data_IF_487080178974
#
_entry.id   IF_487080178974
#
_cell.length_a   1.000
_cell.length_b   1.000
_cell.length_c   1.000
_cell.angle_alpha   90.00
_cell.angle_beta   90.00
_cell.angle_gamma   90.00
#
_symmetry.space_group_name_H-M   'P 1'
#
loop_
_entity.id
_entity.type
_entity.pdbx_description
1 polymer ?
#
# COMPACT_ATOMS: atom_id res chain seq x y z
N UNK A 1 15.63 18.65 18.77
CA UNK A 1 14.07 18.09 19.10
C UNK A 1 14.07 17.62 17.62
N UNK A 2 14.16 16.09 17.38
CA UNK A 2 13.74 14.98 16.33
C UNK A 2 12.62 14.66 15.90
N UNK A 3 11.20 15.71 16.55
CA UNK A 3 9.73 14.91 16.15
C UNK A 3 8.74 16.62 16.46
N UNK A 4 7.62 15.71 15.91
CA UNK A 4 6.79 16.88 15.77
C UNK A 4 5.52 16.28 16.67
N UNK A 5 4.50 16.94 17.89
CA UNK A 5 3.34 16.40 17.73
C UNK A 5 2.24 16.76 16.55
N UNK A 6 1.56 15.73 16.15
CA UNK A 6 0.25 15.74 15.96
C UNK A 6 -1.07 14.82 16.15
N UNK A 7 -1.81 14.70 15.18
CA UNK A 7 -3.30 14.43 15.74
C UNK A 7 -3.02 13.22 14.21
N UNK A 8 -3.83 12.36 14.65
CA UNK A 8 -4.30 10.88 13.32
C UNK A 8 -5.71 10.78 13.27
N UNK A 9 -6.46 10.51 12.07
CA UNK A 9 -7.81 10.27 12.30
C UNK A 9 -7.75 8.46 12.99
N UNK A 10 -8.68 8.61 13.76
CA UNK A 10 -8.96 7.08 14.26
C UNK A 10 -8.89 5.83 13.07
N UNK A 11 -8.92 4.39 13.67
CA UNK A 11 -8.72 3.67 11.85
C UNK A 11 -9.18 2.70 12.17
N UNK A 12 -10.01 3.04 13.52
CA UNK A 12 -10.96 1.32 14.00
C UNK A 12 -10.05 0.43 14.46
N UNK A 13 -10.69 -0.91 14.29
CA UNK A 13 -9.86 -1.97 15.22
C UNK A 13 -8.47 -2.08 14.37
N UNK A 14 -7.71 -2.82 15.20
CA UNK A 14 -6.62 -3.15 14.73
C UNK A 14 -6.43 -4.39 13.79
N UNK A 15 -7.13 -5.45 13.79
CA UNK A 15 -7.18 -6.71 12.94
C UNK A 15 -7.75 -6.23 11.77
N UNK A 16 -9.04 -5.40 11.40
CA UNK A 16 -9.04 -4.99 10.33
C UNK A 16 -8.23 -4.20 9.84
N UNK A 17 -7.39 -3.42 10.07
CA UNK A 17 -6.25 -2.72 9.26
C UNK A 17 -4.93 -4.01 9.22
N UNK A 18 -4.72 -5.08 9.67
CA UNK A 18 -3.40 -5.80 10.11
C UNK A 18 -4.36 -6.94 9.13
N UNK A 19 -5.63 -7.25 7.98
CA UNK A 19 -6.10 -7.89 7.81
C UNK A 19 -6.12 -7.69 5.67
N UNK A 20 -6.23 -6.20 5.57
CA UNK A 20 -6.13 -5.28 4.21
C UNK A 20 -4.34 -4.96 4.19
N UNK A 21 -3.59 -5.31 5.25
CA UNK A 21 -1.97 -5.53 4.55
C UNK A 21 -1.30 -6.47 4.58
N UNK A 22 -2.19 -7.66 5.38
CA UNK A 22 -1.72 -9.38 4.86
C UNK A 22 -2.15 -8.98 3.40
N UNK A 23 -3.73 -8.72 3.50
CA UNK A 23 -4.16 -9.56 1.91
C UNK A 23 -3.58 -8.69 0.97
N UNK A 24 -3.00 -7.41 0.89
CA UNK A 24 -1.93 -6.75 0.08
C UNK A 24 -0.68 -7.25 -0.22
N UNK A 25 0.17 -7.56 0.77
CA UNK A 25 1.26 -8.28 0.69
C UNK A 25 0.76 -9.58 0.10
N UNK A 26 -0.18 -10.62 0.58
CA UNK A 26 -0.05 -11.75 -0.30
C UNK A 26 -0.55 -11.89 -1.77
N UNK A 27 -1.31 -10.41 -2.20
CA UNK A 27 -1.57 -10.25 -3.48
C UNK A 27 0.08 -9.67 -4.32
N UNK A 28 -0.03 -8.92 -3.79
CA UNK A 28 2.07 -8.36 -4.32
C UNK A 28 3.20 -9.69 -4.62
N UNK A 29 2.82 -10.77 -3.15
CA UNK A 29 3.25 -12.05 -3.58
C UNK A 29 2.93 -12.72 -4.74
N UNK A 30 1.64 -12.86 -4.99
CA UNK A 30 0.99 -13.56 -6.60
C UNK A 30 1.40 -13.02 -7.42
N UNK A 31 1.81 -11.71 -7.38
CA UNK A 31 2.22 -10.81 -8.66
C UNK A 31 3.52 -11.21 -9.09
N UNK A 32 4.36 -11.65 -7.85
CA UNK A 32 5.64 -12.04 -8.13
C UNK A 32 5.84 -13.35 -7.81
N UNK A 33 4.87 -14.21 -8.05
CA UNK A 33 5.16 -15.52 -7.86
C UNK A 33 6.10 -16.36 -6.51
N UNK A 34 5.58 -15.42 -5.71
CA UNK A 34 6.09 -16.33 -4.48
C UNK A 34 5.25 -16.70 -3.47
N UNK A 35 6.03 -17.51 -3.18
CA UNK A 35 5.08 -18.58 -2.11
C UNK A 35 5.24 -18.78 -0.64
N UNK A 36 6.32 -17.78 -0.26
CA UNK A 36 6.85 -17.15 0.81
C UNK A 36 7.86 -16.20 0.76
N UNK A 37 7.98 -15.38 2.55
CA UNK A 37 8.50 -14.02 2.52
C UNK A 37 10.98 -14.25 2.26
N UNK A 38 10.93 -15.34 2.06
CA UNK A 38 11.90 -15.39 1.79
C UNK A 38 11.98 -15.65 -0.27
N UNK A 39 11.10 -16.05 -0.67
CA UNK A 39 11.10 -16.21 -2.02
C UNK A 39 10.85 -14.86 -2.30
N UNK A 40 9.89 -13.57 -1.86
CA UNK A 40 9.51 -12.41 -2.30
C UNK A 40 10.85 -11.40 -2.92
N UNK A 41 11.69 -11.83 -1.40
CA UNK A 41 13.08 -11.27 -1.11
C UNK A 41 13.86 -11.66 -1.81
N UNK A 42 13.68 -12.87 -2.90
CA UNK A 42 14.45 -13.27 -4.01
C UNK A 42 14.34 -13.25 -5.57
N UNK A 43 12.91 -13.38 -5.74
CA UNK A 43 12.28 -13.23 -7.07
C UNK A 43 12.20 -11.83 -7.12
N UNK A 44 11.63 -10.52 -6.60
CA UNK A 44 11.20 -9.19 -6.40
C UNK A 44 12.22 -8.27 -7.65
N UNK A 45 11.70 -7.73 -8.54
CA UNK A 45 12.39 -7.09 -9.35
C UNK A 45 11.82 -5.82 -8.86
N UNK A 46 12.59 -4.99 -8.87
CA UNK A 46 12.25 -3.14 -8.79
C UNK A 46 12.69 -2.34 -10.03
N UNK A 47 11.78 -1.79 -10.29
CA UNK A 47 12.02 -0.60 -11.88
C UNK A 47 12.12 0.69 -10.91
N UNK A 48 12.72 1.41 -11.57
CA UNK A 48 12.64 2.96 -11.34
C UNK A 48 11.99 3.42 -11.81
N UNK A 49 10.84 4.34 -11.20
CA UNK A 49 9.98 5.15 -11.72
C UNK A 49 10.12 6.80 -11.67
N UNK A 50 9.48 7.32 -12.62
CA UNK A 50 9.48 8.88 -12.70
C UNK A 50 8.30 9.00 -11.93
N UNK A 51 8.62 10.41 -11.46
CA UNK A 51 7.05 11.20 -10.49
C UNK A 51 6.10 11.03 -11.63
N UNK A 52 5.82 11.41 -12.88
CA UNK A 52 4.60 10.76 -14.03
C UNK A 52 4.33 9.60 -13.74
N UNK A 53 5.30 8.63 -13.43
CA UNK A 53 4.73 7.11 -13.21
C UNK A 53 4.23 6.91 -11.82
N UNK A 54 4.55 7.63 -10.98
CA UNK A 54 4.43 7.79 -9.68
C UNK A 54 2.59 8.20 -9.44
N UNK A 55 2.35 9.34 -10.27
CA UNK A 55 1.07 9.52 -10.42
C UNK A 55 -0.21 8.85 -10.90
N UNK A 56 0.78 8.12 -12.16
CA UNK A 56 -0.14 7.18 -13.23
C UNK A 56 -0.53 5.92 -12.24
N UNK A 57 -0.02 5.67 -11.26
CA UNK A 57 -0.02 4.66 -10.39
C UNK A 57 -0.72 4.80 -9.28
N UNK A 58 -1.29 5.92 -9.25
CA UNK A 58 -2.38 6.47 -7.96
C UNK A 58 -3.54 6.73 -8.82
N UNK A 59 -4.84 6.33 -8.15
CA UNK A 59 -6.07 6.82 -8.82
C UNK A 59 -6.12 8.61 -9.40
N UNK A 60 -5.94 8.59 -10.95
CA UNK A 60 -6.37 9.88 -11.41
C UNK A 60 -7.37 10.14 -12.17
N UNK A 61 -7.17 11.52 -12.62
CA UNK A 61 -8.85 11.37 -13.93
C UNK A 61 -9.84 11.14 -13.54
N UNK A 62 -9.92 11.10 -12.26
CA UNK A 62 -11.80 9.82 -11.90
C UNK A 62 -12.06 10.96 -10.24
N UNK A 63 -13.12 10.79 -9.96
CA UNK A 63 -13.76 11.38 -8.81
C UNK A 63 -13.88 9.86 -8.37
N UNK A 64 -13.32 10.03 -6.55
CA UNK A 64 -13.67 8.77 -5.87
C UNK A 64 -15.07 8.91 -5.52
N UNK A 65 -15.93 8.44 -5.30
CA UNK A 65 -17.15 8.69 -4.55
C UNK A 65 -17.51 7.95 -3.23
N UNK A 66 -16.94 6.97 -3.27
CA UNK A 66 -16.36 6.45 -1.82
C UNK A 66 -15.51 5.77 -1.38
N UNK A 67 -15.00 5.36 -0.52
CA UNK A 67 -13.12 5.65 -0.04
C UNK A 67 -13.36 3.72 -0.14
N UNK A 68 -12.26 3.34 -0.51
CA UNK A 68 -11.85 2.12 -0.30
C UNK A 68 -10.82 1.53 1.19
N UNK A 69 -11.24 0.35 1.65
CA UNK A 69 -11.09 0.35 3.14
C UNK A 69 -9.25 0.01 3.00
N UNK A 70 -8.75 -0.08 2.15
CA UNK A 70 -7.09 -0.08 1.97
C UNK A 70 -6.57 1.47 1.08
N UNK A 71 -7.25 2.63 1.06
CA UNK A 71 -6.51 3.51 -0.25
C UNK A 71 -7.41 4.70 0.72
N UNK A 72 -6.56 4.93 1.20
CA UNK A 72 -6.78 6.65 2.12
C UNK A 72 -5.76 7.35 1.47
N UNK A 73 -6.40 8.25 0.63
CA UNK A 73 -5.28 9.71 0.59
C UNK A 73 -4.77 10.40 2.25
N UNK A 74 -3.97 10.14 2.57
CA UNK A 74 -3.45 11.38 3.37
C UNK A 74 -3.17 12.66 3.44
#
# INVERSE_FOLDING_TARGET
PEGVEGRVPFKGPLSALTDQLVGGLRSGMGYCGAANLKELAEKAKFVRITAAGLRESHVHDVIITREAPNYRME
#
